data_IF_128827237581
#
_entry.id   IF_128827237581
#
_cell.length_a   1.000
_cell.length_b   1.000
_cell.length_c   1.000
_cell.angle_alpha   90.00
_cell.angle_beta   90.00
_cell.angle_gamma   90.00
#
_symmetry.space_group_name_H-M   'P 1'
#
loop_
_entity.id
_entity.type
_entity.pdbx_description
1 polymer ?
#
# COMPACT_ATOMS: atom_id res chain seq x y z
N UNK A 1 -1.42 21.64 7.02
CA UNK A 1 -0.86 21.20 8.35
C UNK A 1 -1.81 20.36 8.94
N UNK A 2 -3.16 20.36 9.67
CA UNK A 2 -3.66 19.41 10.40
C UNK A 2 -4.19 18.38 8.93
N UNK A 3 -4.76 18.40 7.89
CA UNK A 3 -4.53 17.71 6.57
C UNK A 3 -3.72 16.63 6.54
N UNK A 4 -2.29 16.75 6.61
CA UNK A 4 -1.17 16.40 6.53
C UNK A 4 -0.84 15.58 7.74
N UNK A 5 -1.59 15.81 8.83
CA UNK A 5 -1.60 14.97 10.47
C UNK A 5 -2.62 14.28 10.40
N UNK A 6 -3.63 14.70 9.89
CA UNK A 6 -4.99 13.27 9.74
C UNK A 6 -4.56 12.34 8.88
N UNK A 7 -3.98 12.38 7.64
CA UNK A 7 -3.53 11.85 6.70
C UNK A 7 -2.53 10.64 7.21
N UNK A 8 -1.33 11.39 7.98
CA UNK A 8 -0.28 10.41 8.96
C UNK A 8 -0.95 9.65 9.94
N UNK A 9 -2.22 10.45 10.39
CA UNK A 9 -2.59 9.20 11.99
C UNK A 9 -3.78 7.83 11.22
N UNK A 10 -4.20 8.33 10.46
CA UNK A 10 -4.96 7.20 9.40
C UNK A 10 -4.05 5.79 8.46
N UNK A 11 -3.38 6.57 8.00
CA UNK A 11 -1.84 6.00 7.76
C UNK A 11 -0.93 5.02 9.14
N UNK A 12 -1.11 5.58 9.56
CA UNK A 12 -0.47 4.88 11.31
C UNK A 12 -1.79 3.85 11.49
N UNK A 13 -2.81 4.42 11.91
CA UNK A 13 -3.89 3.57 12.18
C UNK A 13 -4.15 2.00 11.09
N UNK A 14 -4.13 2.28 10.24
CA UNK A 14 -3.92 1.17 8.97
C UNK A 14 -2.81 0.35 9.52
N UNK A 15 -1.80 1.11 9.37
CA UNK A 15 -0.41 0.03 9.90
C UNK A 15 -0.22 -0.48 11.57
N UNK A 16 -0.67 0.05 12.20
CA UNK A 16 -0.81 -0.34 13.37
C UNK A 16 -2.24 -1.75 12.93
N UNK A 17 -3.31 -1.91 12.77
CA UNK A 17 -4.30 -3.06 12.20
C UNK A 17 -3.14 -4.16 12.22
N UNK A 18 -2.39 -3.47 10.56
CA UNK A 18 -1.62 -4.98 10.16
C UNK A 18 -0.38 -5.37 11.26
N UNK A 19 0.44 -4.94 11.68
CA UNK A 19 1.00 -4.96 12.70
C UNK A 19 0.28 -5.96 14.01
N UNK A 20 -0.61 -5.15 14.34
CA UNK A 20 -1.36 -6.21 15.50
C UNK A 20 -2.09 -7.40 15.53
N UNK A 21 -2.59 -7.32 14.05
CA UNK A 21 -3.05 -8.84 13.42
C UNK A 21 -1.88 -9.90 13.02
N UNK A 22 -0.64 -9.13 12.91
CA UNK A 22 0.84 -10.35 12.38
C UNK A 22 0.86 -10.56 13.98
N UNK A 23 1.32 -9.87 14.56
CA UNK A 23 1.74 -9.94 16.02
C UNK A 23 0.80 -10.99 16.61
N UNK A 24 -0.72 -11.17 16.72
CA UNK A 24 -1.63 -11.47 17.48
C UNK A 24 -2.43 -13.26 16.57
N UNK A 25 -1.40 -13.14 15.38
CA UNK A 25 -1.91 -14.36 14.19
C UNK A 25 -0.78 -15.01 13.87
N UNK A 26 0.62 -15.52 14.72
CA UNK A 26 1.21 -15.84 14.49
C UNK A 26 1.53 -17.65 13.48
N UNK A 27 0.16 -18.11 13.51
CA UNK A 27 0.03 -19.19 12.92
C UNK A 27 0.15 -19.08 11.66
N UNK A 28 0.55 -20.39 10.44
CA UNK A 28 0.86 -20.88 9.18
C UNK A 28 -0.41 -20.76 8.95
N UNK A 29 -0.71 -19.60 7.52
CA UNK A 29 -2.35 -19.86 7.13
C UNK A 29 -2.15 -20.04 6.05
N UNK A 30 -2.82 -20.99 5.08
CA UNK A 30 -3.14 -21.03 4.03
C UNK A 30 -3.62 -19.98 2.99
N UNK A 31 -3.00 -19.66 2.40
CA UNK A 31 -3.23 -18.20 1.61
C UNK A 31 -3.37 -18.74 0.75
N UNK A 32 -4.90 -18.37 -0.12
CA UNK A 32 -4.68 -19.03 -1.13
C UNK A 32 -5.27 -17.46 -2.45
N UNK A 33 -4.26 -17.43 -3.63
CA UNK A 33 -4.04 -16.48 -4.30
C UNK A 33 -4.51 -17.05 -5.98
N UNK A 34 -5.66 -17.20 -6.59
CA UNK A 34 -5.45 -17.91 -7.57
C UNK A 34 -4.96 -17.15 -8.91
N UNK A 35 -5.27 -15.74 -9.03
CA UNK A 35 -4.39 -14.68 -9.78
C UNK A 35 -3.32 -14.76 -9.69
N UNK A 36 -1.91 -15.16 -9.02
CA UNK A 36 -1.11 -15.69 -8.64
C UNK A 36 -0.77 -17.16 -8.77
N UNK A 37 -1.46 -17.83 -8.92
CA UNK A 37 -1.16 -19.41 -9.35
C UNK A 37 -1.14 -20.17 -8.13
N UNK A 38 -1.58 -19.57 -7.10
CA UNK A 38 -1.79 -20.19 -5.60
C UNK A 38 -3.38 -20.71 -5.39
N UNK A 39 -3.16 -21.95 -5.25
CA UNK A 39 -4.59 -22.98 -5.33
C UNK A 39 -4.99 -23.98 -4.17
N UNK A 40 -5.76 -24.70 -3.66
CA UNK A 40 -5.96 -25.73 -2.73
C UNK A 40 -4.94 -26.75 -2.65
N UNK A 41 -4.15 -27.19 -4.08
CA UNK A 41 -3.29 -27.91 -4.37
C UNK A 41 -1.89 -27.71 -3.97
N UNK A 42 -1.65 -26.19 -4.26
CA UNK A 42 -0.58 -25.19 -3.81
C UNK A 42 -1.03 -23.96 -2.78
N UNK A 43 -0.55 -24.49 -1.93
CA UNK A 43 -1.31 -22.88 -1.20
C UNK A 43 0.48 -22.25 -0.96
N UNK A 44 -0.13 -20.73 -0.17
CA UNK A 44 1.33 -20.41 0.16
C UNK A 44 1.37 -20.76 1.36
N UNK A 45 2.10 -21.15 2.21
CA UNK A 45 2.37 -21.42 3.59
C UNK A 45 3.08 -20.34 4.22
N UNK A 46 2.45 -19.12 4.52
CA UNK A 46 3.34 -18.26 5.64
C UNK A 46 2.30 -17.64 6.55
N UNK A 47 3.37 -16.75 7.43
CA UNK A 47 2.61 -15.94 8.61
C UNK A 47 2.05 -15.04 7.94
N UNK A 48 0.49 -14.93 8.77
CA UNK A 48 -1.09 -14.09 8.30
C UNK A 48 -0.19 -12.77 8.37
N UNK A 49 1.13 -12.54 9.38
CA UNK A 49 1.99 -11.13 9.02
C UNK A 49 2.53 -10.84 7.76
N UNK A 50 3.17 -12.10 6.80
CA UNK A 50 3.48 -11.76 5.56
C UNK A 50 2.69 -11.42 4.82
N UNK A 51 1.57 -12.36 4.85
CA UNK A 51 0.09 -11.71 3.48
C UNK A 51 0.19 -10.28 4.09
N UNK A 52 -0.39 -10.08 4.94
CA UNK A 52 -1.14 -8.67 5.34
C UNK A 52 -0.05 -7.78 4.96
N UNK A 53 1.29 -7.69 5.58
CA UNK A 53 2.40 -7.10 5.27
C UNK A 53 2.80 -6.64 3.48
N UNK A 54 2.50 -7.81 2.65
CA UNK A 54 2.34 -7.97 1.26
C UNK A 54 1.89 -6.70 0.93
N UNK A 55 0.21 -7.68 1.05
CA UNK A 55 -1.05 -6.15 0.59
C UNK A 55 -1.03 -4.93 0.82
N UNK A 56 -0.11 -4.61 2.51
CA UNK A 56 -0.03 -3.44 2.71
C UNK A 56 0.71 -2.27 1.97
N UNK A 57 2.46 -3.22 1.71
CA UNK A 57 3.06 -2.45 1.03
C UNK A 57 2.57 -2.66 -0.36
N UNK A 58 2.31 -3.11 -1.31
CA UNK A 58 1.68 -3.08 -2.44
C UNK A 58 0.83 -1.83 -2.83
N UNK A 59 -0.53 -1.77 -1.74
CA UNK A 59 -1.44 -0.52 -1.29
C UNK A 59 -0.07 1.05 -1.44
N UNK A 60 0.38 0.93 -0.48
CA UNK A 60 1.61 2.21 -0.10
C UNK A 60 2.48 2.08 -1.16
N UNK A 61 2.94 1.49 -1.91
CA UNK A 61 3.60 1.76 -3.31
C UNK A 61 2.28 2.36 -4.35
N UNK A 62 1.50 2.04 -4.47
CA UNK A 62 0.76 2.21 -5.13
C UNK A 62 0.14 3.51 -5.31
N UNK A 63 0.02 3.90 -3.54
CA UNK A 63 -0.83 5.53 -3.02
C UNK A 63 0.49 5.80 -3.51
N UNK A 64 2.12 5.67 -3.31
CA UNK A 64 2.81 6.47 -3.10
C UNK A 64 3.25 7.46 -5.12
N UNK A 65 2.91 6.24 -5.49
CA UNK A 65 3.60 6.23 -7.02
C UNK A 65 2.36 6.98 -7.46
N UNK A 66 0.77 7.38 -7.09
CA UNK A 66 0.03 8.05 -7.33
C UNK A 66 0.08 9.72 -6.98
N UNK A 67 0.72 9.46 -6.10
CA UNK A 67 1.50 10.91 -4.87
C UNK A 67 2.00 11.43 -5.74
N UNK A 68 3.17 10.75 -6.26
CA UNK A 68 4.67 11.44 -6.60
C UNK A 68 4.40 11.24 -8.30
N UNK A 69 3.63 10.95 -8.84
CA UNK A 69 3.54 10.65 -10.60
C UNK A 69 2.53 11.72 -11.14
N UNK A 70 2.01 12.53 -10.40
CA UNK A 70 0.60 13.28 -10.09
C UNK A 70 1.55 14.91 -10.24
N UNK A 71 2.95 14.73 -9.80
CA UNK A 71 3.52 15.90 -9.59
C UNK A 71 3.99 16.53 -10.51
N UNK A 72 4.56 15.99 -12.37
CA UNK A 72 5.36 16.68 -13.01
C UNK A 72 4.32 17.64 -14.42
N UNK A 73 3.66 17.95 -13.88
CA UNK A 73 2.60 18.56 -15.36
C UNK A 73 2.15 19.57 -15.10
N UNK A 74 2.25 20.80 -14.38
CA UNK A 74 1.83 22.08 -14.16
C UNK A 74 2.69 23.14 -13.77
N UNK A 75 3.83 23.15 -14.44
CA UNK A 75 4.95 24.07 -14.64
C UNK A 75 5.10 24.45 -16.19
N UNK A 76 4.42 25.74 -16.10
CA UNK A 76 5.50 25.88 -17.38
C UNK A 76 4.15 26.84 -18.59
N UNK A 77 3.40 27.34 -18.58
CA UNK A 77 2.93 28.49 -19.28
C UNK A 77 3.45 29.54 -18.96
N UNK A 78 5.09 29.75 -19.39
CA UNK A 78 5.56 30.97 -20.15
C UNK A 78 6.59 30.76 -21.00
N UNK A 79 5.71 31.31 -21.91
CA UNK A 79 6.43 31.93 -23.34
C UNK A 79 5.85 32.85 -24.15
N UNK A 80 6.20 33.87 -23.34
CA UNK A 80 5.57 35.30 -24.61
C UNK A 80 5.17 35.23 -25.88
N UNK A 81 3.82 35.19 -26.36
CA UNK A 81 3.77 35.91 -27.44
C UNK A 81 4.05 37.05 -27.91
N UNK A 82 4.89 37.84 -28.52
CA UNK A 82 4.48 39.54 -28.71
C UNK A 82 3.78 40.16 -29.39
N UNK A 83 2.92 41.06 -28.70
CA UNK A 83 2.50 42.14 -29.81
C UNK A 83 2.64 43.40 -29.28
#
# INVERSE_FOLDING_TARGET
MLKAVFRTIAFLAILFIMLYVGMNNTHDIKFFFPLAGTTEKTPIHASAALIYFGVFAIGVLGGTVLTVGTGSGRGGRSASKAK
#
